data_IF_533829168003
#
_entry.id   IF_533829168003
#
_cell.length_a   1.000
_cell.length_b   1.000
_cell.length_c   1.000
_cell.angle_alpha   90.00
_cell.angle_beta   90.00
_cell.angle_gamma   90.00
#
_symmetry.space_group_name_H-M   'P 1'
#
loop_
_entity.id
_entity.type
_entity.pdbx_description
1 polymer ?
#
# COMPACT_ATOMS: atom_id res chain seq x y z
N UNK A 1 59.76 29.57 4.32
CA UNK A 1 58.92 28.49 3.90
C UNK A 1 57.81 28.45 4.35
N UNK A 2 56.92 29.38 3.87
CA UNK A 2 55.39 29.02 5.30
C UNK A 2 54.77 27.80 4.37
N UNK A 3 54.17 26.81 5.07
CA UNK A 3 53.47 25.44 4.62
C UNK A 3 52.24 26.21 4.75
N UNK A 4 51.71 26.37 3.96
CA UNK A 4 49.84 26.19 3.69
C UNK A 4 49.14 25.57 4.03
N UNK A 5 48.53 25.62 5.38
CA UNK A 5 47.60 24.18 5.88
C UNK A 5 46.45 24.27 5.28
N UNK A 6 45.81 23.00 4.00
CA UNK A 6 44.69 22.59 3.68
C UNK A 6 44.24 22.55 4.98
N UNK A 7 42.77 23.23 4.96
CA UNK A 7 41.89 23.01 5.57
C UNK A 7 40.78 22.01 5.69
N UNK A 8 40.39 20.27 6.05
CA UNK A 8 39.62 20.06 5.80
C UNK A 8 38.00 20.39 5.35
N UNK A 9 37.92 20.11 3.88
CA UNK A 9 36.14 20.85 3.50
C UNK A 9 35.77 20.13 4.50
N UNK A 10 34.38 20.80 5.35
CA UNK A 10 33.49 20.45 6.20
C UNK A 10 32.70 19.04 5.47
N UNK A 11 31.95 17.93 5.67
CA UNK A 11 31.35 17.11 5.00
C UNK A 11 30.12 17.86 4.70
N UNK A 12 29.08 18.32 3.74
CA UNK A 12 27.80 18.59 3.51
C UNK A 12 27.05 17.96 4.59
N UNK A 13 26.31 18.73 5.35
CA UNK A 13 24.98 17.76 6.35
C UNK A 13 24.14 17.34 5.48
N UNK A 14 22.66 16.17 5.92
CA UNK A 14 21.71 15.78 5.05
C UNK A 14 21.19 16.85 5.17
N UNK A 15 20.89 18.10 5.91
CA UNK A 15 19.93 19.14 5.67
C UNK A 15 20.53 20.21 4.86
N UNK A 16 21.40 20.56 4.50
CA UNK A 16 22.05 21.42 3.30
C UNK A 16 21.93 20.48 1.97
N UNK A 17 21.85 18.80 1.58
CA UNK A 17 21.77 18.52 0.81
C UNK A 17 20.22 18.12 0.38
N UNK A 18 19.58 18.25 1.30
CA UNK A 18 17.82 18.36 1.06
C UNK A 18 17.72 19.82 0.59
N UNK A 19 18.02 20.77 1.57
CA UNK A 19 18.06 22.38 0.96
C UNK A 19 18.08 22.34 -0.79
N UNK A 20 19.26 21.99 -0.61
CA UNK A 20 19.65 22.07 -2.47
C UNK A 20 19.01 21.23 -3.12
N UNK A 21 19.07 20.45 -2.95
CA UNK A 21 17.42 19.38 -3.69
C UNK A 21 16.52 20.19 -4.18
N UNK A 22 15.61 20.51 -2.69
CA UNK A 22 14.69 21.37 -3.04
C UNK A 22 14.66 22.70 -3.65
N UNK A 23 15.84 23.40 -4.02
CA UNK A 23 16.16 24.90 -4.85
C UNK A 23 16.49 24.03 -6.24
N UNK A 24 17.12 22.97 -6.69
CA UNK A 24 17.29 22.70 -7.83
C UNK A 24 15.56 21.82 -8.25
N UNK A 25 14.70 21.14 -7.45
CA UNK A 25 13.71 21.03 -8.06
C UNK A 25 12.65 21.65 -8.26
N UNK A 26 12.94 23.20 -7.50
CA UNK A 26 11.80 24.45 -7.75
C UNK A 26 12.28 25.32 -8.97
N UNK A 27 13.89 25.06 -9.62
CA UNK A 27 14.52 25.43 -10.78
C UNK A 27 13.49 24.62 -11.94
N UNK A 28 13.95 23.13 -11.73
CA UNK A 28 13.30 22.68 -12.91
C UNK A 28 11.92 22.91 -12.96
N UNK A 29 10.84 22.71 -12.25
CA UNK A 29 9.54 23.25 -12.25
C UNK A 29 9.10 24.53 -13.20
N UNK A 30 9.64 25.64 -12.71
CA UNK A 30 9.44 26.96 -13.63
C UNK A 30 9.54 26.53 -15.29
N UNK A 31 10.20 25.43 -15.47
CA UNK A 31 10.86 25.37 -16.91
C UNK A 31 12.08 24.70 -17.32
N UNK A 32 12.55 24.26 -18.48
CA UNK A 32 13.92 23.94 -18.82
C UNK A 32 14.74 24.86 -18.45
N UNK A 33 15.79 24.32 -17.98
CA UNK A 33 16.84 24.89 -17.18
C UNK A 33 17.95 25.25 -18.35
N UNK A 34 18.33 26.58 -18.08
CA UNK A 34 19.77 27.35 -19.67
C UNK A 34 20.96 26.05 -19.01
N UNK A 35 21.56 25.96 -19.97
CA UNK A 35 22.70 24.91 -20.45
C UNK A 35 23.76 24.96 -19.20
N UNK A 36 23.93 25.83 -18.72
CA UNK A 36 24.78 26.61 -17.48
C UNK A 36 24.43 25.71 -16.42
N UNK A 37 23.29 25.71 -16.15
CA UNK A 37 22.02 25.61 -14.56
C UNK A 37 22.27 23.77 -14.88
N UNK A 38 21.74 23.09 -16.55
CA UNK A 38 22.02 22.09 -16.86
C UNK A 38 23.02 21.30 -16.35
N UNK A 39 24.37 21.85 -16.66
CA UNK A 39 25.35 21.02 -16.53
C UNK A 39 25.78 21.11 -15.14
N UNK A 40 25.61 22.57 -14.16
CA UNK A 40 25.53 22.74 -12.77
C UNK A 40 24.72 21.46 -11.72
N UNK A 41 23.79 21.61 -12.14
CA UNK A 41 22.85 19.83 -11.95
C UNK A 41 22.84 18.90 -11.86
N UNK A 42 24.13 18.43 -13.03
CA UNK A 42 24.28 17.50 -13.43
C UNK A 42 25.69 16.98 -12.67
N UNK A 43 26.52 18.20 -12.54
CA UNK A 43 27.55 17.68 -11.23
C UNK A 43 27.40 17.98 -9.97
N UNK A 44 26.33 18.44 -9.83
CA UNK A 44 26.00 18.42 -8.55
C UNK A 44 25.65 17.01 -8.05
N UNK A 45 24.45 16.21 -9.05
CA UNK A 45 24.39 14.98 -8.84
C UNK A 45 25.47 14.04 -8.77
N UNK A 46 26.49 14.23 -9.73
CA UNK A 46 27.27 13.17 -9.59
C UNK A 46 28.36 13.38 -9.28
N UNK A 47 27.97 14.14 -7.82
CA UNK A 47 28.62 14.50 -6.45
C UNK A 47 28.59 12.85 -5.40
N UNK A 48 27.39 12.64 -5.83
CA UNK A 48 27.02 11.24 -4.63
C UNK A 48 25.32 10.69 -4.77
N UNK A 49 25.53 9.29 -4.76
CA UNK A 49 24.25 8.90 -4.57
C UNK A 49 22.87 9.64 -3.37
N UNK A 50 23.34 10.17 -2.50
CA UNK A 50 22.78 10.79 -1.70
C UNK A 50 22.17 12.09 -2.25
N UNK A 51 22.15 12.42 -3.03
CA UNK A 51 22.08 14.05 -3.66
C UNK A 51 20.99 13.57 -4.99
N UNK A 52 21.43 12.56 -5.67
CA UNK A 52 20.28 11.70 -5.88
C UNK A 52 19.25 11.54 -5.80
N UNK A 53 19.04 10.82 -4.46
CA UNK A 53 18.16 10.71 -4.05
C UNK A 53 17.23 11.62 -3.20
N UNK A 54 18.19 12.90 -2.59
CA UNK A 54 17.11 14.00 -2.03
C UNK A 54 16.44 14.92 -3.46
N UNK A 55 17.39 14.87 -4.59
CA UNK A 55 16.43 15.92 -5.78
C UNK A 55 15.48 14.56 -6.26
N UNK A 56 15.58 13.31 -5.98
CA UNK A 56 14.41 12.44 -6.66
C UNK A 56 13.13 12.52 -5.85
N UNK A 57 13.11 12.92 -4.71
CA UNK A 57 12.60 13.30 -3.69
C UNK A 57 11.44 14.87 -3.45
N UNK A 58 12.27 15.31 -3.70
CA UNK A 58 12.01 17.09 -4.13
C UNK A 58 11.13 17.28 -5.19
N UNK A 59 11.76 16.41 -6.31
CA UNK A 59 10.85 16.29 -7.48
C UNK A 59 9.72 15.38 -7.14
N UNK A 60 9.47 14.43 -6.54
CA UNK A 60 8.14 14.06 -6.00
C UNK A 60 7.18 14.94 -5.60
N UNK A 61 7.69 16.01 -4.08
CA UNK A 61 7.01 16.77 -3.83
C UNK A 61 6.31 17.68 -4.63
N UNK A 62 7.23 18.38 -5.54
CA UNK A 62 6.41 19.46 -6.52
C UNK A 62 5.47 19.04 -7.54
N UNK A 63 5.64 17.73 -7.35
CA UNK A 63 4.60 17.02 -8.70
C UNK A 63 3.55 16.80 -7.92
N UNK A 64 3.24 16.81 -6.91
CA UNK A 64 1.99 16.41 -6.18
C UNK A 64 1.74 17.65 -5.52
N UNK A 65 2.31 18.40 -5.06
CA UNK A 65 1.93 20.22 -5.07
C UNK A 65 0.99 20.81 -6.24
N UNK A 66 1.83 20.10 -7.77
CA UNK A 66 0.99 21.08 -9.07
C UNK A 66 -0.25 19.96 -9.25
N UNK A 67 -0.67 18.67 -8.61
CA UNK A 67 -1.99 17.98 -8.82
C UNK A 67 -2.71 18.26 -7.45
N UNK A 68 -2.45 19.19 -6.54
CA UNK A 68 -3.45 19.73 -5.44
C UNK A 68 -3.42 20.98 -6.41
N UNK A 69 -2.90 21.83 -6.88
CA UNK A 69 -3.55 23.25 -7.40
C UNK A 69 -3.88 22.88 -8.89
N UNK A 70 -4.00 22.03 -9.57
CA UNK A 70 -5.00 21.81 -10.54
C UNK A 70 -6.30 21.11 -9.86
N UNK A 71 -5.91 21.21 -9.23
CA UNK A 71 -7.98 20.70 -7.91
C UNK A 71 -8.96 22.01 -7.76
N UNK A 72 -8.37 23.26 -8.17
CA UNK A 72 -8.57 24.77 -8.18
C UNK A 72 -8.59 25.34 -6.82
N UNK A 73 -8.15 26.72 -6.97
CA UNK A 73 -8.52 27.52 -5.77
C UNK A 73 -9.79 27.83 -5.31
N UNK A 74 -10.34 26.79 -4.86
CA UNK A 74 -11.51 27.20 -4.05
C UNK A 74 -12.07 26.77 -2.60
N UNK A 75 -10.64 26.47 -2.38
CA UNK A 75 -10.65 25.69 -0.84
C UNK A 75 -9.91 26.87 0.08
N UNK A 76 -10.56 27.11 0.80
CA UNK A 76 -10.75 28.34 2.08
C UNK A 76 -10.61 27.17 3.24
N UNK A 77 -9.94 27.69 4.53
CA UNK A 77 -9.96 26.74 5.64
C UNK A 77 -11.14 27.05 6.36
N UNK A 78 -11.91 28.25 5.82
CA UNK A 78 -13.17 28.85 6.66
C UNK A 78 -14.26 28.28 6.70
N UNK A 79 -14.03 27.51 5.40
CA UNK A 79 -15.16 26.61 4.85
C UNK A 79 -15.65 25.51 5.67
N UNK A 80 -14.62 25.28 7.06
CA UNK A 80 -14.64 23.89 7.93
C UNK A 80 -15.64 24.56 9.46
N UNK A 81 -15.73 26.05 9.42
CA UNK A 81 -16.67 26.36 10.85
C UNK A 81 -17.69 25.62 10.71
N UNK A 82 -18.31 24.69 12.10
CA UNK A 82 -19.34 24.41 12.01
C UNK A 82 -20.53 25.71 12.39
N UNK A 83 -21.36 25.47 11.80
CA UNK A 83 -22.56 26.98 12.43
C UNK A 83 -22.54 26.77 13.66
N UNK A 84 -22.81 27.95 13.72
CA UNK A 84 -23.16 28.24 15.76
C UNK A 84 -24.71 27.85 16.03
N UNK A 85 -24.58 26.58 17.31
CA UNK A 85 -26.12 27.11 17.93
C UNK A 85 -26.76 27.00 17.75
N UNK A 86 -27.88 25.42 17.67
CA UNK A 86 -28.92 24.87 17.62
C UNK A 86 -29.59 25.00 18.94
N UNK A 87 -29.98 25.85 19.90
CA UNK A 87 -30.49 25.57 20.96
C UNK A 87 -31.60 24.50 21.10
N UNK A 88 -31.92 24.06 22.53
CA UNK A 88 -33.16 23.00 22.62
C UNK A 88 -34.27 23.09 22.88
N UNK A 89 -35.00 22.97 22.37
CA UNK A 89 -36.25 23.92 22.60
C UNK A 89 -37.01 22.36 23.44
N UNK A 90 -37.18 22.46 25.07
CA UNK A 90 -37.89 21.35 26.01
C UNK A 90 -39.36 22.05 26.08
N UNK A 91 -40.23 21.19 24.99
CA UNK A 91 -41.41 21.40 25.08
C UNK A 91 -41.90 19.54 25.69
N UNK A 92 -42.60 19.86 26.96
CA UNK A 92 -43.46 18.64 27.08
C UNK A 92 -44.07 18.35 26.68
N UNK A 93 -44.54 16.91 26.36
CA UNK A 93 -45.46 15.93 26.05
C UNK A 93 -45.05 14.12 26.61
N UNK A 94 -45.31 14.21 27.91
CA UNK A 94 -45.34 12.71 28.60
C UNK A 94 -45.87 11.61 27.83
N UNK A 95 -45.10 10.71 27.97
CA UNK A 95 -45.43 9.45 27.95
C UNK A 95 -46.80 8.45 27.69
N UNK A 96 -46.00 8.07 26.01
CA UNK A 96 -46.89 6.53 25.66
C UNK A 96 -45.83 6.00 24.77
N UNK A 97 -44.86 6.20 24.89
CA UNK A 97 -43.74 5.28 23.67
C UNK A 97 -42.26 5.19 24.76
N UNK A 98 -43.12 3.43 25.55
CA UNK A 98 -41.44 2.84 26.19
C UNK A 98 -41.25 1.83 25.46
N UNK A 99 -41.97 1.47 24.48
CA UNK A 99 -41.57 0.18 23.32
C UNK A 99 -40.59 0.38 22.59
N UNK A 100 -41.21 1.85 21.50
CA UNK A 100 -40.09 2.62 20.23
C UNK A 100 -38.79 2.98 20.20
N UNK A 101 -38.53 3.27 21.70
CA UNK A 101 -37.48 4.06 21.83
C UNK A 101 -36.34 2.81 22.23
N UNK A 102 -36.59 1.77 22.45
CA UNK A 102 -35.54 0.66 22.51
C UNK A 102 -35.28 0.07 21.24
N UNK A 103 -35.92 0.20 20.38
CA UNK A 103 -35.01 0.11 18.81
C UNK A 103 -35.08 0.66 18.33
N UNK A 104 -35.14 2.29 18.46
CA UNK A 104 -34.81 3.27 17.58
C UNK A 104 -33.03 3.65 18.31
N UNK A 105 -32.67 2.72 19.30
CA UNK A 105 -32.00 2.98 20.40
C UNK A 105 -30.45 2.27 20.19
N UNK A 106 -31.19 1.15 19.64
CA UNK A 106 -30.44 -0.34 18.77
C UNK A 106 -29.91 0.28 17.58
N UNK A 107 -31.14 0.44 16.63
CA UNK A 107 -30.56 0.67 15.02
C UNK A 107 -29.66 2.29 15.33
N UNK A 108 -30.05 3.24 15.85
CA UNK A 108 -29.06 4.03 16.50
C UNK A 108 -27.65 3.86 17.02
N UNK A 109 -27.39 2.81 18.02
CA UNK A 109 -26.17 2.63 18.45
C UNK A 109 -25.72 1.73 17.01
N UNK A 110 -26.42 0.93 16.37
CA UNK A 110 -25.34 -0.01 15.52
C UNK A 110 -25.20 1.10 14.13
N UNK A 111 -26.05 1.40 13.98
CA UNK A 111 -25.53 3.02 12.79
C UNK A 111 -24.41 4.07 13.65
N UNK A 112 -24.57 4.33 14.32
CA UNK A 112 -23.44 4.93 15.60
C UNK A 112 -22.01 4.44 15.30
N UNK A 113 -22.09 3.00 15.30
CA UNK A 113 -20.99 2.66 15.93
C UNK A 113 -20.47 2.26 14.34
N UNK A 114 -21.06 2.04 13.16
CA UNK A 114 -20.52 1.63 11.73
C UNK A 114 -20.38 3.30 11.18
N UNK A 115 -20.76 4.11 11.88
CA UNK A 115 -20.16 5.69 10.77
C UNK A 115 -18.77 6.21 11.92
N UNK A 116 -18.99 5.55 13.38
CA UNK A 116 -17.09 5.70 14.03
C UNK A 116 -16.41 4.95 13.52
N UNK A 117 -16.22 3.56 13.07
CA UNK A 117 -15.63 2.99 12.64
C UNK A 117 -15.22 3.32 11.11
N UNK A 118 -16.02 3.41 10.17
CA UNK A 118 -15.61 4.20 8.99
C UNK A 118 -14.69 5.47 8.59
N UNK A 119 -14.66 6.25 10.09
CA UNK A 119 -13.94 7.68 10.19
C UNK A 119 -12.28 7.06 10.52
N UNK A 120 -12.33 5.89 11.14
CA UNK A 120 -10.91 5.11 11.44
C UNK A 120 -9.84 4.51 10.32
N UNK A 121 -11.10 3.96 8.77
CA UNK A 121 -10.76 3.21 8.00
C UNK A 121 -9.58 3.85 6.87
N UNK A 122 -8.05 3.36 6.99
CA UNK A 122 -7.22 3.64 5.88
C UNK A 122 -7.72 2.61 4.50
N UNK A 123 -7.85 3.65 3.72
CA UNK A 123 -8.07 2.79 2.12
C UNK A 123 -7.44 3.58 1.28
N UNK A 124 -7.29 2.55 0.34
CA UNK A 124 -6.27 3.01 -1.43
C UNK A 124 -7.33 2.50 -2.49
N UNK A 125 -7.15 3.36 -3.06
CA UNK A 125 -8.24 3.46 -4.51
C UNK A 125 -7.10 1.93 -5.25
N UNK A 126 -7.69 1.65 -6.32
CA UNK A 126 -6.86 0.94 -7.25
C UNK A 126 -5.94 1.49 -7.96
N UNK A 127 -4.41 1.01 -8.16
CA UNK A 127 -3.23 1.42 -8.70
C UNK A 127 -3.17 2.03 -7.85
N UNK A 128 -3.05 2.53 -6.52
CA UNK A 128 -2.96 3.29 -4.94
C UNK A 128 -1.80 2.58 -4.09
N UNK A 129 -1.06 2.72 -3.84
CA UNK A 129 -0.51 2.29 -2.38
C UNK A 129 -0.44 3.10 -1.51
N UNK A 130 -0.35 3.02 0.01
CA UNK A 130 -0.08 3.77 1.09
C UNK A 130 0.67 3.34 2.08
N UNK A 131 1.74 4.15 2.86
CA UNK A 131 2.19 3.77 3.76
C UNK A 131 0.98 4.82 5.08
N UNK A 132 0.96 4.09 6.35
CA UNK A 132 0.85 5.29 7.41
C UNK A 132 1.55 3.87 8.46
N UNK A 133 1.74 5.21 9.37
CA UNK A 133 2.29 5.11 10.84
C UNK A 133 1.58 4.98 11.90
N UNK A 134 1.63 4.49 12.42
CA UNK A 134 0.45 4.21 14.03
C UNK A 134 0.90 4.62 14.63
N UNK A 135 0.03 5.40 15.39
CA UNK A 135 0.80 6.23 16.82
C UNK A 135 1.48 5.12 17.68
N UNK A 136 1.51 3.91 17.96
CA UNK A 136 2.37 3.28 18.40
C UNK A 136 4.15 2.80 17.91
N UNK A 137 3.85 3.53 16.72
CA UNK A 137 5.33 3.06 15.92
C UNK A 137 5.26 2.12 14.77
N UNK A 138 4.22 1.08 15.09
CA UNK A 138 4.10 0.25 13.69
C UNK A 138 3.62 1.05 12.06
N UNK A 139 4.34 0.40 11.26
CA UNK A 139 4.03 0.97 10.18
C UNK A 139 3.13 -0.40 9.07
N UNK A 140 2.22 0.34 8.86
CA UNK A 140 1.71 -0.66 7.80
C UNK A 140 1.31 0.14 6.29
N UNK A 141 1.82 -0.72 5.28
CA UNK A 141 1.81 -0.15 4.10
C UNK A 141 0.84 -0.97 2.81
N UNK A 142 -0.16 -0.01 2.33
CA UNK A 142 -1.41 -0.90 1.86
C UNK A 142 -1.28 -1.25 0.54
N UNK A 143 -1.36 -2.03 -0.32
CA UNK A 143 -1.19 -2.40 -1.91
C UNK A 143 -2.50 -1.23 -2.13
N UNK A 144 -2.96 -1.82 -3.64
CA UNK A 144 -4.04 -1.17 -4.70
C UNK A 144 -5.20 -1.88 -4.19
N UNK A 145 -6.25 -1.03 -3.89
CA UNK A 145 -7.94 -1.66 -3.25
C UNK A 145 -7.85 -2.19 -2.14
N UNK A 146 -7.09 -1.62 -1.01
CA UNK A 146 -7.36 -2.23 -0.11
C UNK A 146 -7.64 -1.46 0.78
N UNK A 147 -8.62 -1.76 2.11
CA UNK A 147 -8.51 -1.80 3.22
C UNK A 147 -8.40 -2.00 4.36
N UNK A 148 -8.02 -1.25 5.24
CA UNK A 148 -7.93 -1.52 7.02
C UNK A 148 -8.50 -0.78 7.76
N UNK A 149 -8.90 -1.09 8.90
CA UNK A 149 -9.50 -0.72 10.07
C UNK A 149 -8.86 -1.01 11.65
N UNK A 150 -7.42 -0.04 11.92
CA UNK A 150 -6.73 0.16 13.10
C UNK A 150 -8.05 0.30 14.06
N UNK A 151 -7.71 -0.55 15.22
CA UNK A 151 -8.11 -0.31 16.83
C UNK A 151 -6.51 -0.19 17.33
N UNK A 152 -6.26 0.79 18.00
CA UNK A 152 -5.58 0.71 19.00
C UNK A 152 -6.33 1.40 19.84
N UNK A 153 -5.93 0.68 21.23
CA UNK A 153 -6.43 0.82 22.79
C UNK A 153 -4.81 0.95 23.98
N UNK A 154 -4.95 1.58 25.08
CA UNK A 154 -4.09 1.22 25.83
C UNK A 154 -3.70 -0.23 25.95
N UNK A 155 -4.75 -1.44 25.79
CA UNK A 155 -3.99 -2.91 25.81
C UNK A 155 -4.27 -3.28 24.29
N UNK A 156 -4.69 -2.75 23.79
CA UNK A 156 -5.20 -3.70 21.99
C UNK A 156 -4.69 -2.67 21.01
N UNK A 157 -3.56 -3.76 20.31
CA UNK A 157 -2.95 -3.28 18.82
C UNK A 157 -3.82 -4.36 18.24
N UNK A 158 -4.83 -3.82 17.59
CA UNK A 158 -5.83 -4.49 16.28
C UNK A 158 -5.79 -3.71 15.03
N UNK A 159 -5.86 -4.53 13.96
CA UNK A 159 -6.22 -4.40 12.68
C UNK A 159 -7.02 -5.07 11.95
N UNK A 160 -8.17 -4.53 11.45
CA UNK A 160 -8.91 -5.41 10.56
C UNK A 160 -8.50 -5.39 9.15
N UNK A 161 -8.12 -6.19 8.64
CA UNK A 161 -7.53 -5.95 6.69
C UNK A 161 -9.05 -6.88 6.32
N UNK A 162 -10.48 -6.13 5.67
CA UNK A 162 -10.99 -5.69 5.22
C UNK A 162 -11.38 -6.52 3.73
N UNK A 163 -9.91 -5.83 3.43
CA UNK A 163 -10.35 -5.90 1.45
C UNK A 163 -8.49 -6.12 1.28
N UNK A 164 -8.16 -6.53 0.23
CA UNK A 164 -6.69 -6.20 -0.49
C UNK A 164 -5.35 -6.88 0.17
N UNK A 165 -4.50 -6.33 0.08
CA UNK A 165 -3.59 -6.53 0.76
C UNK A 165 -2.45 -5.65 1.79
N UNK A 166 -1.93 -6.04 2.56
CA UNK A 166 -1.48 -4.90 3.64
C UNK A 166 0.18 -5.55 4.11
N UNK A 167 0.95 -4.59 4.26
CA UNK A 167 2.68 -5.29 4.38
C UNK A 167 2.75 -4.65 5.86
N UNK A 168 2.50 -5.24 6.63
CA UNK A 168 2.79 -4.73 8.85
C UNK A 168 4.44 -4.75 8.63
N UNK A 169 4.72 -3.91 9.63
CA UNK A 169 5.99 -3.46 9.86
C UNK A 169 5.84 -2.97 11.51
N UNK A 170 5.64 -4.31 12.17
CA UNK A 170 5.08 -4.25 14.02
C UNK A 170 6.48 -4.13 14.71
N UNK A 171 6.13 -2.83 15.56
CA UNK A 171 7.56 -2.60 16.83
C UNK A 171 7.31 -3.71 17.40
N UNK A 172 8.21 -3.95 18.34
CA UNK A 172 8.60 -4.82 19.32
C UNK A 172 7.94 -4.29 20.61
N UNK A 173 6.69 -5.01 20.83
CA UNK A 173 5.71 -5.07 22.24
C UNK A 173 5.94 -6.74 22.75
N UNK A 174 6.23 -6.87 23.98
CA UNK A 174 5.85 -8.74 24.63
C UNK A 174 5.00 -8.35 25.05
N UNK A 175 4.53 -7.43 25.75
CA UNK A 175 3.29 -6.95 26.72
C UNK A 175 1.90 -6.93 26.00
N UNK A 176 2.26 -6.69 24.80
CA UNK A 176 1.25 -6.34 24.04
C UNK A 176 0.99 -6.97 22.70
N UNK A 177 0.62 -7.71 22.15
CA UNK A 177 0.67 -8.83 20.69
C UNK A 177 -0.23 -7.66 19.79
N UNK A 178 0.47 -7.54 18.40
CA UNK A 178 -0.66 -7.13 17.57
C UNK A 178 -0.61 -7.95 16.87
N UNK A 179 -2.37 -7.66 16.44
CA UNK A 179 -3.46 -8.70 16.10
C UNK A 179 -3.94 -8.12 14.71
N UNK A 180 -3.93 -8.89 13.45
CA UNK A 180 -4.44 -8.95 12.51
C UNK A 180 -5.55 -9.88 12.36
N UNK A 181 -6.75 -9.09 11.53
CA UNK A 181 -7.60 -10.04 11.67
C UNK A 181 -8.38 -10.05 9.89
N UNK A 182 -8.48 -10.97 8.95
CA UNK A 182 -8.74 -11.04 7.73
C UNK A 182 -9.58 -12.11 7.63
N UNK A 183 -10.90 -11.96 7.15
CA UNK A 183 -12.20 -12.52 7.04
C UNK A 183 -11.83 -13.27 8.37
N UNK A 184 -11.87 -14.85 8.09
CA UNK A 184 -12.10 -15.63 9.49
C UNK A 184 -10.52 -16.02 10.48
N UNK A 185 -9.43 -15.62 9.56
CA UNK A 185 -8.06 -15.92 9.92
C UNK A 185 -7.80 -14.60 10.77
N UNK A 186 -7.24 -14.83 11.53
CA UNK A 186 -6.45 -14.16 12.76
C UNK A 186 -5.01 -14.58 12.87
N UNK A 187 -4.17 -12.97 12.47
CA UNK A 187 -2.48 -13.71 12.69
C UNK A 187 -2.10 -12.59 13.89
N UNK A 188 -1.14 -13.44 14.79
CA UNK A 188 -1.07 -12.43 16.12
C UNK A 188 0.91 -12.84 15.95
N UNK A 189 1.12 -11.38 16.47
CA UNK A 189 2.46 -10.95 16.45
C UNK A 189 3.09 -10.51 17.73
N UNK A 190 4.56 -10.34 17.76
CA UNK A 190 4.92 -9.27 19.03
C UNK A 190 6.08 -8.62 18.66
N UNK A 191 6.50 -8.32 17.45
CA UNK A 191 7.65 -7.71 16.61
C UNK A 191 7.64 -8.05 15.24
N UNK A 192 7.59 -8.26 14.08
CA UNK A 192 7.15 -8.59 12.93
C UNK A 192 7.18 -8.00 11.89
N UNK A 193 8.02 -8.39 10.56
CA UNK A 193 7.67 -7.89 9.54
C UNK A 193 7.12 -8.81 8.39
N UNK A 194 5.59 -9.02 8.34
CA UNK A 194 4.76 -9.96 7.37
C UNK A 194 3.92 -9.15 6.56
N UNK A 195 3.31 -9.63 5.04
CA UNK A 195 2.50 -9.42 4.47
C UNK A 195 1.08 -10.29 4.84
N UNK A 196 -0.35 -9.65 4.87
CA UNK A 196 -1.27 -10.31 4.82
C UNK A 196 -2.02 -9.65 3.49
N UNK A 197 -2.33 -11.06 2.74
CA UNK A 197 -3.32 -10.23 1.67
C UNK A 197 -4.70 -11.68 1.68
N UNK A 198 -5.58 -10.62 1.65
CA UNK A 198 -7.00 -11.73 1.75
C UNK A 198 -7.63 -11.85 0.20
N UNK A 199 -8.13 -12.91 -0.46
CA UNK A 199 -8.40 -12.94 -1.78
C UNK A 199 -9.82 -13.15 -1.99
N UNK A 200 -10.38 -12.97 -2.81
CA UNK A 200 -12.29 -12.84 -3.35
C UNK A 200 -12.70 -13.82 -2.72
N UNK A 201 -12.41 -15.33 -2.95
CA UNK A 201 -12.77 -16.84 -3.04
C UNK A 201 -12.46 -16.92 -1.36
N UNK A 202 -12.04 -15.92 -0.85
CA UNK A 202 -12.34 -15.92 0.96
C UNK A 202 -11.20 -16.08 1.67
N UNK A 203 -9.88 -16.79 1.04
CA UNK A 203 -8.71 -17.26 1.08
C UNK A 203 -7.72 -15.93 1.59
N UNK A 204 -6.79 -16.33 2.80
CA UNK A 204 -5.87 -15.38 3.32
C UNK A 204 -4.55 -16.24 3.11
N UNK A 205 -3.75 -15.27 2.95
CA UNK A 205 -2.23 -15.74 3.02
C UNK A 205 -1.43 -14.71 3.52
N UNK A 206 -0.04 -15.53 4.35
CA UNK A 206 0.50 -14.55 5.39
C UNK A 206 1.50 -15.05 4.89
N UNK A 207 2.61 -14.07 4.64
CA UNK A 207 4.17 -14.28 4.29
C UNK A 207 4.73 -13.55 5.47
N UNK A 208 5.84 -14.66 5.77
CA UNK A 208 6.74 -13.81 6.96
C UNK A 208 7.98 -13.22 6.59
N UNK A 209 8.57 -12.50 6.43
CA UNK A 209 9.63 -11.73 6.07
C UNK A 209 10.64 -11.79 7.12
N UNK A 210 10.25 -11.33 8.07
CA UNK A 210 11.06 -11.01 9.35
C UNK A 210 10.00 -11.83 10.22
N UNK A 211 10.83 -12.35 11.20
CA UNK A 211 10.31 -12.64 13.04
C UNK A 211 9.41 -14.05 13.02
N UNK A 212 8.05 -14.07 13.77
CA UNK A 212 7.30 -15.24 13.95
C UNK A 212 6.10 -15.02 13.69
N UNK A 213 4.70 -15.37 13.55
CA UNK A 213 3.76 -14.99 13.44
C UNK A 213 2.64 -16.28 13.69
N UNK A 214 2.34 -16.00 14.53
CA UNK A 214 1.02 -17.44 15.10
C UNK A 214 -0.18 -16.78 13.79
N UNK A 215 -0.67 -17.74 13.32
CA UNK A 215 -2.20 -17.96 12.81
C UNK A 215 -2.58 -18.55 12.75
N UNK A 216 -3.96 -18.32 12.74
CA UNK A 216 -5.14 -19.06 13.57
C UNK A 216 -6.45 -18.63 13.16
N UNK A 217 -7.65 -19.62 13.11
CA UNK A 217 -8.95 -19.64 12.40
C UNK A 217 -9.95 -19.09 13.88
N UNK A 218 -10.55 -17.79 13.36
CA UNK A 218 -11.25 -17.34 14.62
C UNK A 218 -12.30 -18.25 14.83
N UNK A 219 -12.72 -18.82 16.06
CA UNK A 219 -13.54 -19.84 16.83
C UNK A 219 -13.39 -21.11 16.65
N UNK A 220 -12.12 -21.20 16.20
CA UNK A 220 -11.14 -22.74 15.97
C UNK A 220 -10.27 -22.62 16.87
N UNK A 221 -10.00 -24.11 17.21
CA UNK A 221 -8.69 -24.34 17.83
C UNK A 221 -7.13 -24.50 17.38
N UNK A 222 -7.53 -24.37 15.89
CA UNK A 222 -6.49 -24.54 14.59
C UNK A 222 -5.80 -23.89 14.83
N UNK A 223 -3.99 -23.38 15.09
CA UNK A 223 -3.14 -22.45 14.71
C UNK A 223 -2.21 -22.82 14.44
N UNK A 224 -1.08 -22.12 13.74
CA UNK A 224 0.04 -22.54 12.86
C UNK A 224 0.56 -21.05 13.14
N UNK A 225 2.34 -21.83 13.63
CA UNK A 225 3.16 -21.06 13.51
C UNK A 225 3.99 -21.04 12.09
N UNK A 226 4.12 -19.38 12.09
CA UNK A 226 4.86 -19.47 11.01
C UNK A 226 6.38 -18.84 11.48
N UNK A 227 7.31 -18.69 10.99
CA UNK A 227 8.98 -18.16 10.89
C UNK A 227 9.14 -17.62 9.35
N UNK A 228 9.77 -16.16 9.68
CA UNK A 228 10.33 -16.12 8.75
C UNK A 228 11.11 -17.04 7.40
N UNK A 229 11.01 -16.64 5.86
CA UNK A 229 10.99 -17.64 5.34
C UNK A 229 9.80 -18.74 4.60
N UNK A 230 8.32 -18.16 5.53
CA UNK A 230 7.59 -18.95 5.37
C UNK A 230 5.97 -18.41 4.63
N UNK A 231 5.51 -19.12 3.78
CA UNK A 231 4.46 -17.86 3.43
C UNK A 231 3.27 -19.27 3.41
N UNK A 232 1.97 -19.02 4.42
CA UNK A 232 0.97 -20.19 4.33
C UNK A 232 -0.52 -19.58 3.69
N UNK A 233 -0.87 -20.01 2.99
CA UNK A 233 -2.34 -19.58 2.03
C UNK A 233 -3.14 -20.68 3.65
N UNK A 234 -4.26 -19.96 4.25
CA UNK A 234 -5.25 -20.48 4.71
C UNK A 234 -6.72 -20.72 3.72
N UNK A 235 -7.07 -21.64 3.53
CA UNK A 235 -8.53 -22.01 2.31
C UNK A 235 -9.49 -21.67 3.60
N UNK A 236 -10.60 -21.63 3.01
CA UNK A 236 -12.12 -20.98 3.82
C UNK A 236 -12.91 -22.17 4.28
N UNK A 237 -12.11 -23.41 4.54
CA UNK A 237 -12.47 -24.44 5.54
C UNK A 237 -11.45 -24.78 6.62
N UNK A 238 -10.20 -23.81 5.92
CA UNK A 238 -9.72 -23.61 7.46
C UNK A 238 -8.61 -24.68 7.04
N UNK A 239 -8.03 -25.06 5.84
CA UNK A 239 -6.48 -25.70 5.48
C UNK A 239 -6.16 -25.00 5.80
N UNK A 240 -4.36 -24.99 5.73
CA UNK A 240 -3.43 -24.13 5.88
C UNK A 240 -2.16 -25.09 4.57
N UNK A 241 -2.21 -24.25 3.68
CA UNK A 241 -1.21 -24.75 2.75
C UNK A 241 -0.04 -24.05 2.88
N UNK A 242 1.10 -24.46 3.33
CA UNK A 242 2.43 -23.42 3.75
C UNK A 242 3.74 -24.36 3.09
N UNK A 243 4.40 -23.66 2.69
CA UNK A 243 5.76 -23.64 1.67
C UNK A 243 6.99 -22.34 2.36
N UNK A 244 7.89 -23.22 2.55
CA UNK A 244 8.99 -22.74 2.49
C UNK A 244 9.67 -21.66 1.34
N UNK A 245 10.01 -20.63 1.24
CA UNK A 245 10.95 -19.83 0.44
C UNK A 245 11.80 -19.14 0.44
N UNK A 246 12.75 -18.89 -0.34
CA UNK A 246 13.89 -18.07 0.12
C UNK A 246 13.24 -16.40 0.22
N UNK A 247 14.27 -16.00 1.45
CA UNK A 247 14.06 -14.68 1.69
C UNK A 247 13.80 -13.42 0.53
N UNK A 248 14.93 -13.65 -0.40
CA UNK A 248 14.03 -13.32 -1.77
C UNK A 248 13.38 -13.25 -2.23
N UNK A 249 12.29 -14.00 -2.06
CA UNK A 249 11.62 -14.82 -3.43
C UNK A 249 9.90 -13.54 -2.00
N UNK A 250 10.47 -14.24 -0.83
CA UNK A 250 9.37 -13.34 -0.19
C UNK A 250 9.47 -11.62 0.02
N UNK A 251 10.62 -11.13 -0.09
CA UNK A 251 10.76 -9.57 -0.49
C UNK A 251 10.46 -9.20 -1.56
N UNK A 252 10.66 -10.12 -2.59
CA UNK A 252 10.31 -10.05 -4.17
C UNK A 252 8.56 -9.87 -4.12
N UNK A 253 8.26 -10.56 -3.64
CA UNK A 253 6.90 -11.06 -3.04
C UNK A 253 5.72 -9.54 -2.50
N UNK A 254 7.13 -8.73 -2.26
CA UNK A 254 5.78 -7.50 -1.64
C UNK A 254 7.24 -5.98 -2.30
N UNK A 255 7.52 -6.46 -3.42
CA UNK A 255 7.93 -5.50 -4.31
C UNK A 255 7.10 -4.27 -4.84
N UNK A 256 5.61 -4.60 -5.06
CA UNK A 256 4.38 -3.82 -5.15
C UNK A 256 4.88 -2.85 -4.44
N UNK A 257 4.94 -2.60 -3.61
CA UNK A 257 5.40 -1.76 -2.38
C UNK A 257 6.31 -0.53 -2.93
N UNK A 258 7.04 -0.79 -4.17
CA UNK A 258 8.36 -0.05 -5.00
C UNK A 258 7.91 0.40 -6.15
N UNK A 259 6.32 -0.08 -6.63
CA UNK A 259 5.82 -0.31 -8.06
C UNK A 259 6.07 -1.73 -8.97
N UNK A 260 6.70 -2.12 -7.90
CA UNK A 260 7.10 -3.71 -8.97
C UNK A 260 6.16 -4.92 -8.66
N UNK A 261 5.97 -5.66 -9.62
CA UNK A 261 5.74 -6.75 -9.73
C UNK A 261 6.52 -8.19 -10.07
N UNK A 262 6.76 -9.07 -9.28
CA UNK A 262 7.74 -10.36 -9.59
C UNK A 262 6.74 -11.17 -10.14
N UNK A 263 7.12 -11.39 -11.55
CA UNK A 263 6.34 -12.36 -11.97
C UNK A 263 6.83 -13.89 -12.48
N UNK A 264 7.66 -14.09 -11.48
CA UNK A 264 8.39 -15.60 -12.30
C UNK A 264 7.75 -16.65 -11.43
N UNK A 265 7.14 -17.26 -12.07
CA UNK A 265 6.79 -18.81 -12.08
C UNK A 265 5.60 -18.52 -11.80
N UNK A 266 4.73 -17.56 -12.45
CA UNK A 266 3.20 -17.47 -12.85
C UNK A 266 3.21 -17.67 -14.18
N UNK A 267 1.56 -17.99 -14.27
CA UNK A 267 1.23 -18.45 -15.60
C UNK A 267 0.71 -16.86 -16.00
N UNK A 268 0.69 -17.02 -17.63
CA UNK A 268 0.15 -15.66 -18.23
C UNK A 268 -1.18 -14.99 -17.56
N UNK A 269 -2.41 -16.36 -17.68
CA UNK A 269 -3.44 -16.09 -16.49
C UNK A 269 -3.25 -15.45 -15.09
N UNK A 270 -2.66 -16.01 -14.53
CA UNK A 270 -2.34 -14.77 -13.49
C UNK A 270 -1.63 -13.63 -13.35
N UNK A 271 -0.84 -13.77 -14.54
CA UNK A 271 -0.19 -12.30 -14.23
C UNK A 271 -1.04 -11.06 -14.92
N UNK A 272 -1.90 -11.76 -15.87
CA UNK A 272 -2.58 -10.65 -16.15
C UNK A 272 -3.99 -10.92 -15.03
N UNK A 273 -4.45 -11.59 -14.37
CA UNK A 273 -5.33 -11.39 -13.20
C UNK A 273 -4.77 -10.33 -11.87
N UNK A 274 -3.82 -10.64 -11.67
CA UNK A 274 -2.47 -9.52 -10.68
C UNK A 274 -2.49 -8.56 -11.43
N UNK A 275 -2.35 -7.63 -13.02
CA UNK A 275 -2.25 -6.65 -13.18
C UNK A 275 -3.98 -5.89 -13.12
N UNK A 276 -4.61 -6.89 -13.24
CA UNK A 276 -6.22 -6.48 -12.94
C UNK A 276 -6.47 -5.85 -11.68
N UNK A 277 -6.02 -6.20 -10.61
CA UNK A 277 -5.76 -5.27 -9.41
C UNK A 277 -5.47 -3.97 -9.27
N UNK A 278 -4.34 -3.64 -10.51
CA UNK A 278 -3.69 -2.04 -10.43
C UNK A 278 -4.12 -1.33 -11.34
N UNK A 279 -4.76 -2.15 -12.40
CA UNK A 279 -5.56 -1.45 -13.39
C UNK A 279 -6.76 -1.65 -13.97
N UNK A 280 -7.60 -0.54 -14.54
CA UNK A 280 -8.99 -0.98 -15.40
C UNK A 280 -8.25 -1.37 -16.37
N UNK A 281 -7.19 -1.14 -17.19
CA UNK A 281 -6.82 -1.64 -18.84
C UNK A 281 -6.65 -3.43 -18.59
N UNK A 282 -7.42 -4.08 -19.12
CA UNK A 282 -7.38 -5.56 -19.03
C UNK A 282 -6.67 -6.32 -20.10
N UNK A 283 -5.58 -7.04 -19.88
CA UNK A 283 -5.20 -7.88 -20.81
C UNK A 283 -6.03 -9.24 -21.22
N UNK A 284 -6.53 -9.37 -22.01
CA UNK A 284 -7.61 -10.14 -22.01
C UNK A 284 -6.99 -11.61 -23.07
N UNK A 285 -7.25 -13.01 -22.22
CA UNK A 285 -7.03 -14.34 -22.84
C UNK A 285 -7.77 -15.61 -23.46
N UNK A 286 -8.15 -15.45 -24.45
CA UNK A 286 -9.14 -16.41 -25.23
C UNK A 286 -8.93 -17.25 -24.57
N UNK A 287 -7.68 -18.10 -25.23
CA UNK A 287 -7.10 -19.30 -25.02
C UNK A 287 -6.64 -19.71 -24.21
N UNK A 288 -7.45 -21.34 -23.11
CA UNK A 288 -6.40 -21.57 -21.72
C UNK A 288 -5.20 -22.05 -21.95
N UNK A 289 -4.78 -22.71 -23.16
CA UNK A 289 -3.43 -23.28 -23.62
C UNK A 289 -1.88 -21.96 -23.63
N UNK A 290 -2.75 -20.48 -24.33
CA UNK A 290 -2.03 -19.40 -23.85
C UNK A 290 -1.97 -18.91 -22.47
N UNK A 291 -3.03 -19.02 -21.56
CA UNK A 291 -2.80 -18.51 -20.37
C UNK A 291 -2.12 -19.72 -19.34
N UNK A 292 -2.36 -20.56 -19.91
CA UNK A 292 -1.38 -21.82 -18.79
C UNK A 292 0.22 -21.57 -19.34
N UNK A 293 0.77 -20.81 -20.40
CA UNK A 293 2.12 -20.23 -20.40
C UNK A 293 2.86 -19.44 -19.56
N UNK A 294 4.12 -20.38 -19.06
CA UNK A 294 4.55 -19.45 -18.18
C UNK A 294 5.41 -18.32 -18.55
N UNK A 295 5.11 -17.18 -17.38
CA UNK A 295 6.11 -15.66 -18.04
C UNK A 295 6.50 -15.70 -16.58
N UNK A 296 8.09 -15.09 -17.17
CA UNK A 296 9.35 -14.50 -15.90
C UNK A 296 9.56 -12.94 -16.44
N UNK A 297 9.98 -12.36 -14.78
CA UNK A 297 10.47 -11.08 -15.09
C UNK A 297 9.77 -10.84 -14.15
N UNK A 298 10.50 -8.87 -13.97
CA UNK A 298 9.96 -8.38 -12.87
C UNK A 298 9.51 -6.50 -13.58
N UNK A 299 8.48 -6.31 -13.54
CA UNK A 299 7.07 -5.40 -13.77
C UNK A 299 7.16 -4.39 -13.37
N UNK A 300 6.57 -3.44 -14.19
CA UNK A 300 6.36 -1.92 -13.58
C UNK A 300 4.52 -2.77 -13.30
N UNK A 301 3.91 -2.44 -11.66
CA UNK A 301 2.59 -2.26 -11.41
C UNK A 301 1.67 -1.63 -12.46
N UNK A 302 1.83 -0.36 -12.76
CA UNK A 302 1.61 0.94 -13.64
C UNK A 302 1.06 0.39 -15.16
N UNK A 303 2.30 -0.68 -15.46
CA UNK A 303 2.14 -1.05 -17.09
C UNK A 303 1.74 -1.71 -17.45
N UNK A 304 0.38 -2.50 -17.29
CA UNK A 304 0.07 -3.63 -18.20
C UNK A 304 -0.05 -4.43 -19.52
N UNK A 305 -0.16 -2.72 -20.04
CA UNK A 305 0.26 -2.80 -21.46
C UNK A 305 1.50 -3.22 -22.04
N UNK A 306 2.61 -2.33 -21.57
CA UNK A 306 3.93 -3.12 -21.91
C UNK A 306 4.32 -4.54 -21.35
N UNK A 307 3.85 -4.84 -19.94
CA UNK A 307 3.97 -6.36 -19.52
C UNK A 307 3.04 -7.09 -20.84
N UNK A 308 2.20 -6.81 -21.30
CA UNK A 308 1.17 -8.28 -22.43
C UNK A 308 2.21 -7.83 -23.98
N UNK A 309 2.63 -6.89 -23.88
CA UNK A 309 2.98 -6.96 -25.54
C UNK A 309 4.57 -7.63 -25.31
N UNK A 310 5.17 -6.93 -23.96
CA UNK A 310 6.64 -8.28 -23.56
C UNK A 310 6.75 -9.59 -23.86
N UNK A 311 5.43 -10.10 -22.93
CA UNK A 311 5.04 -11.20 -22.97
C UNK A 311 4.65 -12.00 -24.32
N UNK A 312 3.68 -10.97 -25.15
CA UNK A 312 3.20 -11.70 -26.68
C UNK A 312 4.73 -11.98 -27.07
N UNK A 313 5.52 -11.03 -27.33
CA UNK A 313 7.42 -10.93 -28.31
C UNK A 313 7.75 -12.32 -27.63
N UNK A 314 7.49 -12.72 -26.17
CA UNK A 314 8.63 -13.36 -25.40
C UNK A 314 7.66 -14.86 -26.06
N UNK A 315 6.82 -14.93 -26.15
CA UNK A 315 5.67 -16.23 -26.13
C UNK A 315 5.46 -16.25 -27.60
N UNK A 316 5.93 -15.67 -28.38
CA UNK A 316 5.42 -15.94 -29.83
C UNK A 316 4.01 -16.16 -29.90
N UNK A 317 3.23 -15.22 -29.21
CA UNK A 317 1.60 -14.53 -29.70
C UNK A 317 1.28 -13.60 -30.01
N UNK A 318 0.06 -13.10 -30.31
CA UNK A 318 -0.01 -11.56 -31.13
C UNK A 318 -0.67 -11.15 -29.76
N UNK A 319 -0.88 -9.76 -29.64
CA UNK A 319 -1.11 -8.81 -28.97
C UNK A 319 -2.24 -7.65 -29.96
N UNK A 320 -3.27 -8.07 -29.76
CA UNK A 320 -4.11 -7.27 -30.62
C UNK A 320 -5.25 -6.12 -29.87
N UNK A 321 -5.05 -4.52 -29.75
CA UNK A 321 -5.26 -3.82 -29.10
C UNK A 321 -7.23 -3.93 -29.12
N UNK A 322 -7.85 -3.78 -27.89
CA UNK A 322 -9.05 -3.64 -27.91
C UNK A 322 -9.32 -2.54 -27.12
N UNK A 323 -10.40 -2.07 -27.14
CA UNK A 323 -11.35 -0.52 -26.51
C UNK A 323 -10.49 -0.48 -25.38
N UNK A 324 -10.32 -1.23 -24.27
CA UNK A 324 -9.39 -0.75 -23.02
C UNK A 324 -8.84 -2.14 -22.44
N UNK A 325 -7.98 -2.37 -23.02
CA UNK A 325 -6.69 -2.86 -23.44
C UNK A 325 -6.08 -3.42 -24.28
N UNK A 326 -5.36 -4.99 -23.96
CA UNK A 326 -4.60 -5.89 -25.54
C UNK A 326 -5.52 -7.22 -25.28
N UNK A 327 -5.45 -7.81 -26.16
CA UNK A 327 -5.81 -9.52 -26.30
C UNK A 327 -5.07 -10.20 -26.74
N UNK A 328 -4.46 -10.99 -26.28
CA UNK A 328 -3.51 -12.43 -26.48
C UNK A 328 -4.07 -13.14 -26.88
N UNK A 329 -3.67 -13.63 -28.43
CA UNK A 329 -4.49 -14.83 -29.25
C UNK A 329 -2.42 -15.31 -29.87
N UNK A 330 -3.19 -16.74 -30.40
CA UNK A 330 -2.26 -17.64 -30.89
C UNK A 330 -1.74 -16.83 -32.29
N UNK A 331 -0.87 -17.03 -32.59
CA UNK A 331 -0.19 -16.48 -33.83
C UNK A 331 -1.39 -17.26 -35.04
#
# INVERSE_FOLDING_TARGET
>A
MTGKSSEPKCAETASEIEAAAAAWAAKADRGELAPEEQAALEKWLGAGSRRVGAYARALAVNAYFDRAAALGSGFSPSDFEAPPGARPIFARRKLLFAGAAAMAASVAGIAGYGLVSAQNAIVTAKGDMRRVTLAEGSAITLNTDSRVEPRLEERLRQVRLLKGEALFDVSRDRTRPFVVEAGDVRVRVLGTRFSVRRFDDGSVEVGVLDGVVEVGIMGGLQSKRLIAGQRSRVLPRGEFRTENLPQAALERAVGWRHGILDLNGMTLAEAAAEYARYSDRRIEISDPAIGAMEVTGVYSTSDPLGFARAAALSLSIRAEPTENGLHLRPR
#
